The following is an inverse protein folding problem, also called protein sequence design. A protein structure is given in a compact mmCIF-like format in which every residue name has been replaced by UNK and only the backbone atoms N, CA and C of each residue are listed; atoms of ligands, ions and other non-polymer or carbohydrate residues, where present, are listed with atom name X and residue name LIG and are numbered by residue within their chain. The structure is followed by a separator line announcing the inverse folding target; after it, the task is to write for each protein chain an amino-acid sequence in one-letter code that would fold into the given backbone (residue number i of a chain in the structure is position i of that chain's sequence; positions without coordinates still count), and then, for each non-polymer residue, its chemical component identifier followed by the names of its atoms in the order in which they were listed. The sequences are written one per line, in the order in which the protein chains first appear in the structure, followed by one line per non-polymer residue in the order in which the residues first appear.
data_IF_430286210873
#
_entry.id   IF_430286210873
#
_cell.length_a   1.000
_cell.length_b   1.000
_cell.length_c   1.000
_cell.angle_alpha   90.00
_cell.angle_beta   90.00
_cell.angle_gamma   90.00
#
_symmetry.space_group_name_H-M   'P 1'
#
loop_
_entity.id
_entity.type
_entity.pdbx_description
1 polymer ?
#
# COMPACT_ATOMS: atom_id res chain seq x y z
N UNK A 1 19.06 7.44 20.65
CA UNK A 1 19.13 8.62 22.32
C UNK A 1 19.70 9.88 22.14
N UNK A 2 19.39 10.88 23.04
CA UNK A 2 20.03 12.37 23.14
C UNK A 2 20.85 11.77 23.86
N UNK A 3 21.86 12.72 23.76
CA UNK A 3 22.77 12.62 24.68
C UNK A 3 23.25 12.61 26.37
N UNK A 4 22.10 12.88 26.76
CA UNK A 4 21.16 13.23 28.23
C UNK A 4 20.26 12.37 28.45
N UNK A 5 19.90 10.85 27.50
CA UNK A 5 19.20 9.85 28.07
C UNK A 5 17.82 10.20 28.40
N UNK A 6 17.24 11.47 28.27
CA UNK A 6 16.06 11.56 28.18
C UNK A 6 15.02 11.63 27.20
N UNK A 7 13.81 11.24 27.80
CA UNK A 7 12.72 11.05 26.11
C UNK A 7 11.73 12.07 26.30
N UNK A 8 11.65 13.34 27.06
CA UNK A 8 10.91 14.71 27.16
C UNK A 8 10.70 14.71 26.16
N UNK A 9 11.68 15.10 24.77
CA UNK A 9 11.54 15.56 24.07
C UNK A 9 11.04 15.04 22.76
N UNK A 10 10.71 13.81 23.18
CA UNK A 10 9.75 13.43 22.24
C UNK A 10 8.30 13.52 21.74
N UNK A 11 7.82 14.12 22.59
CA UNK A 11 6.38 15.09 22.68
C UNK A 11 6.89 16.08 21.45
N UNK A 12 8.05 16.68 21.54
CA UNK A 12 8.17 18.46 21.00
C UNK A 12 9.14 17.98 19.32
N UNK A 13 8.58 16.41 19.14
CA UNK A 13 9.35 16.26 17.61
C UNK A 13 10.71 15.89 17.53
N UNK A 14 11.33 15.59 19.13
CA UNK A 14 12.66 15.22 18.54
C UNK A 14 12.63 13.81 18.79
N UNK A 15 13.16 12.78 17.39
CA UNK A 15 13.28 11.29 18.03
C UNK A 15 14.56 10.52 17.84
N UNK A 16 15.61 11.95 18.15
CA UNK A 16 16.96 11.58 18.44
C UNK A 16 17.40 10.82 16.60
N UNK A 17 18.83 10.61 17.02
CA UNK A 17 19.35 10.60 15.84
C UNK A 17 19.45 8.90 15.24
N UNK A 18 19.71 8.85 14.01
CA UNK A 18 19.44 7.64 13.59
C UNK A 18 20.83 6.84 12.76
N UNK A 19 21.40 5.48 13.62
CA UNK A 19 22.57 5.06 14.00
C UNK A 19 22.93 4.88 12.53
N UNK A 20 22.42 4.51 11.71
CA UNK A 20 22.41 4.25 10.16
C UNK A 20 22.90 5.37 9.37
N UNK A 21 22.27 6.36 9.30
CA UNK A 21 21.61 7.21 8.44
C UNK A 21 22.58 8.36 9.37
N UNK A 22 22.95 8.94 10.49
CA UNK A 22 23.91 9.75 11.39
C UNK A 22 22.83 11.00 11.12
N UNK A 23 21.77 11.38 11.01
CA UNK A 23 20.85 12.10 11.06
C UNK A 23 19.33 12.12 11.95
N UNK A 24 19.14 13.66 12.47
CA UNK A 24 18.20 13.40 13.03
C UNK A 24 16.85 12.29 12.27
N UNK A 25 16.36 11.70 13.02
CA UNK A 25 14.99 10.50 12.79
C UNK A 25 13.87 11.47 12.47
N UNK A 26 13.71 12.58 12.64
CA UNK A 26 12.46 13.56 12.49
C UNK A 26 12.64 13.89 10.98
N UNK A 27 14.04 14.38 10.50
CA UNK A 27 14.22 14.66 9.35
C UNK A 27 13.72 13.52 8.27
N UNK A 28 14.50 12.29 8.47
CA UNK A 28 14.52 11.11 7.47
C UNK A 28 12.49 10.95 7.41
N UNK A 29 12.13 10.87 8.53
CA UNK A 29 10.83 10.82 7.97
C UNK A 29 9.91 11.93 7.88
N UNK A 30 10.61 12.82 7.82
CA UNK A 30 9.79 14.30 7.16
C UNK A 30 10.14 14.29 5.53
N UNK A 31 11.49 13.30 5.31
CA UNK A 31 11.54 13.04 3.92
C UNK A 31 11.13 12.17 3.48
N UNK A 32 10.98 10.80 3.89
CA UNK A 32 9.57 10.20 3.72
C UNK A 32 8.11 10.24 3.56
N UNK A 33 7.96 10.98 4.42
CA UNK A 33 6.42 11.05 4.64
C UNK A 33 5.61 11.65 3.36
N UNK A 34 6.00 12.90 2.52
CA UNK A 34 5.21 13.19 1.56
C UNK A 34 4.74 11.83 0.38
N UNK A 35 5.73 11.05 0.40
CA UNK A 35 6.20 10.19 -0.67
C UNK A 35 5.00 8.74 -0.28
N UNK A 36 5.27 8.66 1.13
CA UNK A 36 3.97 7.75 1.40
C UNK A 36 2.54 8.37 1.62
N UNK A 37 2.48 9.27 1.51
CA UNK A 37 1.52 9.96 1.80
C UNK A 37 0.64 10.20 0.61
N UNK A 38 1.72 10.05 -0.57
CA UNK A 38 0.92 10.25 -2.19
C UNK A 38 0.90 8.85 -2.32
N UNK A 39 1.50 7.66 -2.12
CA UNK A 39 1.18 6.60 -2.67
C UNK A 39 -0.23 5.84 -2.01
N UNK A 40 -0.29 6.63 -0.58
CA UNK A 40 -1.35 5.97 -0.18
C UNK A 40 -2.77 6.37 -0.32
N UNK A 41 -2.86 8.01 -0.43
CA UNK A 41 -4.02 8.62 -1.22
C UNK A 41 -3.81 8.21 -2.93
N UNK A 42 -3.42 7.75 -3.68
CA UNK A 42 -3.41 7.38 -5.12
C UNK A 42 -4.02 5.44 -4.96
N UNK A 43 -3.66 4.71 -4.06
CA UNK A 43 -4.09 3.49 -3.77
C UNK A 43 -5.33 3.88 -3.15
N UNK A 44 -5.72 4.72 -2.13
CA UNK A 44 -7.19 4.44 -1.82
C UNK A 44 -8.13 5.43 -2.96
N UNK A 45 -7.63 6.11 -3.98
CA UNK A 45 -8.44 6.94 -4.68
C UNK A 45 -8.81 5.24 -5.80
N UNK A 46 -7.63 5.04 -6.02
CA UNK A 46 -8.13 3.52 -7.28
C UNK A 46 -8.72 2.56 -6.61
N UNK A 47 -8.58 1.75 -5.35
CA UNK A 47 -9.47 1.37 -4.51
C UNK A 47 -10.72 1.62 -4.47
N UNK A 48 -11.05 3.25 -4.00
CA UNK A 48 -12.04 3.40 -4.22
C UNK A 48 -12.87 3.20 -5.37
N UNK A 49 -12.54 3.71 -6.37
CA UNK A 49 -13.07 3.87 -7.99
C UNK A 49 -13.36 2.35 -8.53
N UNK A 50 -12.69 1.43 -7.94
CA UNK A 50 -12.93 -0.38 -7.95
C UNK A 50 -13.98 -0.57 -7.19
N UNK A 51 -14.00 -0.26 -5.77
CA UNK A 51 -14.62 -1.04 -4.61
C UNK A 51 -16.04 -0.55 -4.90
N UNK A 52 -16.10 0.21 -4.70
CA UNK A 52 -17.39 1.19 -4.92
C UNK A 52 -18.49 0.84 -5.79
N UNK A 53 -17.83 0.34 -6.80
CA UNK A 53 -19.06 0.27 -8.38
C UNK A 53 -19.35 -1.07 -8.22
N UNK A 54 -18.18 -1.70 -7.97
CA UNK A 54 -18.69 -3.82 -7.64
C UNK A 54 -19.44 -3.54 -6.40
N UNK A 55 -19.27 -2.71 -4.91
CA UNK A 55 -20.04 -2.88 -3.90
C UNK A 55 -21.68 -2.52 -4.21
N UNK A 56 -21.66 -1.42 -5.42
CA UNK A 56 -22.72 -0.72 -5.26
C UNK A 56 -23.82 -1.70 -6.27
N UNK A 57 -23.33 -2.06 -7.16
CA UNK A 57 -23.90 -3.49 -8.07
C UNK A 57 -23.80 -4.82 -7.40
N UNK A 58 -23.26 -5.19 -6.09
CA UNK A 58 -23.24 -6.44 -5.59
C UNK A 58 -24.84 -6.17 -4.47
N UNK A 59 -24.37 -5.01 -4.04
CA UNK A 59 -25.92 -4.59 -3.22
C UNK A 59 -26.91 -4.47 -3.95
N UNK A 60 -26.92 -3.56 -4.91
CA UNK A 60 -28.21 -3.47 -5.70
C UNK A 60 -29.15 -4.95 -6.36
N UNK A 61 -27.86 -5.47 -6.90
CA UNK A 61 -28.29 -7.00 -7.53
C UNK A 61 -27.99 -8.48 -6.85
N UNK A 62 -28.19 -8.56 -5.24
CA UNK A 62 -27.96 -9.33 -4.42
C UNK A 62 -28.46 -10.64 -4.96
N UNK A 63 -27.70 -11.87 -4.54
CA UNK A 63 -28.14 -13.33 -4.44
C UNK A 63 -27.76 -13.33 -6.06
N UNK A 64 -27.30 -12.63 -7.23
CA UNK A 64 -27.43 -12.79 -8.55
C UNK A 64 -26.05 -13.65 -8.44
N UNK A 65 -26.37 -14.34 -9.82
CA UNK A 65 -24.79 -14.91 -10.17
C UNK A 65 -23.51 -13.87 -10.36
N UNK A 66 -23.58 -12.50 -10.96
CA UNK A 66 -22.62 -11.13 -10.59
C UNK A 66 -22.00 -11.15 -9.60
N UNK A 67 -23.17 -11.09 -8.39
CA UNK A 67 -22.99 -10.79 -6.68
C UNK A 67 -22.06 -12.08 -6.15
N UNK A 68 -22.16 -12.82 -6.63
CA UNK A 68 -21.39 -14.37 -5.90
C UNK A 68 -20.18 -14.25 -6.80
N UNK A 69 -19.89 -14.02 -7.94
CA UNK A 69 -18.66 -13.36 -8.45
C UNK A 69 -17.87 -12.68 -8.34
N UNK A 70 -18.56 -11.51 -8.29
CA UNK A 70 -17.86 -9.97 -7.40
C UNK A 70 -17.70 -10.34 -5.64
N UNK A 71 -17.95 -10.97 -5.16
CA UNK A 71 -18.11 -11.54 -3.62
C UNK A 71 -16.92 -12.50 -3.47
N UNK A 72 -16.80 -13.73 -4.30
CA UNK A 72 -15.73 -14.31 -4.20
C UNK A 72 -14.53 -14.28 -4.68
N UNK A 73 -14.47 -13.30 -5.94
CA UNK A 73 -13.35 -12.46 -5.70
C UNK A 73 -12.82 -11.82 -4.83
N UNK A 74 -13.78 -11.03 -4.25
CA UNK A 74 -13.18 -9.56 -3.13
C UNK A 74 -12.62 -10.80 -1.64
N UNK A 75 -13.41 -11.73 -1.77
CA UNK A 75 -12.51 -12.47 -0.43
C UNK A 75 -11.48 -13.50 -0.57
N UNK A 76 -11.18 -13.49 -2.43
CA UNK A 76 -10.01 -14.28 -2.86
C UNK A 76 -8.67 -13.10 -2.78
N UNK A 77 -8.92 -12.08 -2.99
CA UNK A 77 -7.99 -10.93 -2.84
C UNK A 77 -7.83 -10.61 -1.61
N UNK A 78 -8.75 -10.70 -0.17
CA UNK A 78 -8.74 -10.25 1.47
C UNK A 78 -7.93 -11.39 1.71
N UNK A 79 -8.15 -12.52 1.13
CA UNK A 79 -7.37 -13.92 1.65
C UNK A 79 -5.92 -13.92 1.64
N UNK A 80 -5.64 -13.38 0.31
CA UNK A 80 -4.28 -13.37 0.20
C UNK A 80 -3.41 -12.42 1.12
N UNK A 81 -2.21 -12.84 1.36
CA UNK A 81 -1.43 -11.89 2.18
C UNK A 81 -1.03 -10.47 1.32
N UNK A 82 -0.68 -9.84 2.28
CA UNK A 82 -0.43 -8.23 1.07
C UNK A 82 0.83 -8.38 0.29
N UNK A 83 1.78 -9.03 1.03
CA UNK A 83 3.19 -8.93 0.24
C UNK A 83 3.02 -10.12 -0.92
N UNK A 84 2.03 -11.13 -0.82
CA UNK A 84 2.10 -12.43 -2.25
C UNK A 84 1.22 -11.02 -3.01
N UNK A 85 0.44 -10.13 -2.75
CA UNK A 85 -0.19 -9.96 -3.95
C UNK A 85 0.81 -8.86 -4.81
N UNK A 86 1.53 -7.57 -3.21
CA UNK A 86 2.53 -7.25 -3.88
C UNK A 86 3.48 -7.61 -4.97
N UNK A 87 4.14 -8.79 -4.39
CA UNK A 87 5.23 -10.01 -5.03
C UNK A 87 4.02 -10.00 -6.92
N UNK A 88 3.20 -10.74 -6.81
CA UNK A 88 2.61 -10.85 -7.84
C UNK A 88 2.20 -9.66 -8.76
N UNK A 89 2.13 -8.71 -8.47
CA UNK A 89 1.69 -6.94 -8.96
C UNK A 89 3.14 -6.90 -9.84
N UNK A 90 4.22 -7.35 -9.05
CA UNK A 90 6.03 -6.81 -9.61
C UNK A 90 6.10 -7.94 -10.56
N UNK A 91 5.90 -9.46 -10.28
CA UNK A 91 6.17 -10.17 -11.26
C UNK A 91 5.76 -10.51 -12.49
N UNK A 92 4.33 -10.64 -12.77
CA UNK A 92 3.90 -10.96 -13.97
C UNK A 92 3.62 -9.47 -14.75
N UNK A 93 3.67 -8.55 -14.93
CA UNK A 93 4.14 -7.49 -15.71
C UNK A 93 5.78 -7.54 -16.05
N UNK A 94 6.51 -7.76 -15.18
CA UNK A 94 7.92 -7.88 -15.56
C UNK A 94 8.22 -9.10 -16.53
N UNK A 95 7.00 -10.18 -15.85
CA UNK A 95 7.76 -11.47 -17.27
C UNK A 95 7.06 -11.12 -18.55
N UNK A 96 5.59 -10.59 -18.32
CA UNK A 96 4.80 -10.25 -20.13
C UNK A 96 5.48 -9.23 -20.76
N UNK A 97 6.25 -8.02 -20.00
CA UNK A 97 6.73 -7.24 -20.58
C UNK A 97 8.33 -7.74 -21.09
N UNK A 98 8.89 -8.60 -20.49
CA UNK A 98 10.05 -9.61 -20.60
C UNK A 98 9.41 -10.70 -22.71
N UNK A 99 8.53 -10.78 -22.34
CA UNK A 99 8.25 -12.12 -23.19
C UNK A 99 7.72 -11.23 -24.35
N UNK A 100 6.56 -9.96 -24.21
CA UNK A 100 6.64 -9.08 -25.38
C UNK A 100 7.84 -8.69 -26.05
N UNK A 101 8.95 -8.50 -25.80
CA UNK A 101 10.23 -7.84 -26.21
C UNK A 101 11.32 -8.88 -26.73
N UNK A 102 10.57 -10.39 -26.50
CA UNK A 102 11.40 -11.50 -27.17
C UNK A 102 10.57 -11.77 -28.63
N UNK A 103 9.25 -11.47 -28.53
CA UNK A 103 8.39 -11.86 -30.22
C UNK A 103 8.21 -10.90 -30.58
N UNK A 104 8.43 -9.24 -30.49
CA UNK A 104 8.38 -7.93 -31.30
C UNK A 104 10.03 -7.61 -31.43
#
# INVERSE_FOLDING_TARGET
PRADGGVSGVFQGDLGVSWHFRETVSNLVLRAWPVTLQLGLMGMIIAQLIALPIGIFSALRQDTKGDYIARSFAIILISAPGFWIATMLIVYPSIWWVLVSIIV
#
